data_IF_744233677016
#
_entry.id   IF_744233677016
#
_cell.length_a   1.000
_cell.length_b   1.000
_cell.length_c   1.000
_cell.angle_alpha   90.00
_cell.angle_beta   90.00
_cell.angle_gamma   90.00
#
_symmetry.space_group_name_H-M   'P 1'
#
loop_
_entity.id
_entity.type
_entity.pdbx_description
1 polymer ?
#
# COMPACT_ATOMS: atom_id res chain seq x y z
N UNK A 1 -20.47 3.03 8.33
CA UNK A 1 -20.28 4.95 7.67
C UNK A 1 -19.88 5.52 8.76
N UNK A 2 -19.21 6.44 8.53
CA UNK A 2 -19.02 7.84 8.72
C UNK A 2 -18.34 8.61 8.26
N UNK A 3 -18.55 9.29 7.15
CA UNK A 3 -17.57 10.37 6.51
C UNK A 3 -17.84 11.82 7.18
N UNK A 4 -16.58 12.54 7.44
CA UNK A 4 -16.07 13.47 8.56
C UNK A 4 -15.97 14.81 6.57
N UNK A 5 -16.52 15.54 6.53
CA UNK A 5 -16.04 16.86 5.84
C UNK A 5 -15.05 17.75 6.43
N UNK A 6 -14.12 18.43 5.61
CA UNK A 6 -13.70 20.19 5.84
C UNK A 6 -12.56 19.65 6.76
N UNK A 7 -11.37 19.81 6.07
CA UNK A 7 -10.55 20.48 6.24
C UNK A 7 -9.26 20.82 5.24
N UNK A 8 -8.82 22.08 4.59
CA UNK A 8 -7.65 22.03 4.11
C UNK A 8 -6.48 22.34 4.92
N UNK A 9 -5.61 21.05 4.89
CA UNK A 9 -4.19 21.00 5.20
C UNK A 9 -3.20 20.98 4.14
N UNK A 10 -2.11 22.08 4.37
CA UNK A 10 -1.07 22.35 3.66
C UNK A 10 -0.04 21.41 4.07
N UNK A 11 0.59 21.05 2.72
CA UNK A 11 2.08 20.29 3.73
C UNK A 11 2.05 18.54 3.55
N UNK A 12 2.27 17.66 2.90
CA UNK A 12 3.02 16.83 2.54
C UNK A 12 2.04 14.98 2.82
N UNK A 13 0.92 15.11 2.11
CA UNK A 13 -0.13 14.60 1.87
C UNK A 13 0.40 12.85 1.32
N UNK A 14 1.10 11.99 2.96
CA UNK A 14 1.09 11.10 2.41
C UNK A 14 -0.45 10.38 2.74
N UNK A 15 -0.80 9.54 1.60
CA UNK A 15 -2.12 9.25 0.94
C UNK A 15 -1.63 7.42 1.23
N UNK A 16 -1.82 7.29 2.59
CA UNK A 16 -2.02 6.03 3.03
C UNK A 16 -2.47 5.96 4.63
N UNK A 17 -3.73 6.30 5.02
CA UNK A 17 -4.61 6.46 6.07
C UNK A 17 -3.68 6.39 7.36
N UNK A 18 -3.20 7.49 7.49
CA UNK A 18 -3.10 8.03 8.64
C UNK A 18 -4.68 8.13 9.41
N UNK A 19 -5.18 7.28 9.31
CA UNK A 19 -6.46 7.56 10.38
C UNK A 19 -6.91 6.87 11.69
N UNK A 20 -5.61 6.69 12.25
CA UNK A 20 -5.02 6.78 13.78
C UNK A 20 -4.31 7.68 14.39
N UNK A 21 -4.91 8.66 15.04
CA UNK A 21 -4.38 9.94 15.77
C UNK A 21 -2.84 9.67 16.38
N UNK A 22 -3.16 8.74 16.60
CA UNK A 22 -2.04 8.27 17.36
C UNK A 22 -0.31 7.89 16.60
N UNK A 23 -0.95 7.42 15.59
CA UNK A 23 0.44 7.36 14.61
C UNK A 23 1.04 9.06 13.60
N UNK A 24 0.18 9.74 13.78
CA UNK A 24 0.31 11.08 13.58
C UNK A 24 1.22 12.04 14.88
N UNK A 25 0.90 11.54 15.72
CA UNK A 25 1.53 11.75 17.31
C UNK A 25 3.43 11.14 17.23
N UNK A 26 3.17 9.56 16.65
CA UNK A 26 4.36 9.04 16.88
C UNK A 26 5.77 9.52 15.75
N UNK A 27 4.82 10.11 14.75
CA UNK A 27 5.54 11.00 13.78
C UNK A 27 6.14 12.65 14.28
N UNK A 28 5.29 13.04 14.73
CA UNK A 28 5.44 14.55 15.26
C UNK A 28 6.43 14.24 16.31
N UNK A 29 6.69 12.78 17.15
CA UNK A 29 7.20 13.13 18.30
C UNK A 29 8.71 12.57 18.32
N UNK A 30 8.52 11.14 17.22
CA UNK A 30 10.26 10.77 17.00
C UNK A 30 9.73 10.52 15.28
N UNK A 31 10.18 11.55 14.38
CA UNK A 31 9.97 11.57 13.17
C UNK A 31 11.66 10.51 12.69
N UNK A 32 12.45 10.19 13.52
CA UNK A 32 13.75 9.75 12.96
C UNK A 32 13.46 8.14 13.46
N UNK A 33 12.79 8.00 13.95
CA UNK A 33 12.66 6.26 14.30
C UNK A 33 11.25 5.96 13.42
N UNK A 34 10.55 6.47 12.69
CA UNK A 34 9.69 6.22 11.95
C UNK A 34 9.40 6.26 10.43
N UNK A 35 9.62 4.93 9.79
CA UNK A 35 9.08 5.21 8.49
C UNK A 35 7.89 5.92 7.92
N UNK A 36 7.50 7.01 7.11
CA UNK A 36 6.33 7.65 6.48
C UNK A 36 5.90 6.45 5.17
N UNK A 37 6.23 5.12 5.24
CA UNK A 37 5.55 4.44 4.54
C UNK A 37 4.90 3.23 5.49
N UNK A 38 4.08 2.46 4.94
CA UNK A 38 3.28 1.00 5.31
C UNK A 38 3.89 -0.22 4.71
N UNK A 39 4.24 -1.28 5.08
CA UNK A 39 4.62 -2.79 4.88
C UNK A 39 3.03 -3.24 4.28
N UNK A 40 2.16 -2.39 3.82
CA UNK A 40 0.78 -3.09 3.35
C UNK A 40 0.72 -2.26 2.08
N UNK A 41 0.92 -3.10 1.04
CA UNK A 41 0.20 -2.20 -0.72
C UNK A 41 -1.25 -2.14 -0.41
N UNK A 42 -1.49 -1.05 -0.53
CA UNK A 42 -2.75 -0.59 -0.90
C UNK A 42 -3.19 0.44 -2.33
N UNK A 43 -4.00 0.03 -3.47
CA UNK A 43 -4.02 0.37 -4.54
C UNK A 43 -4.88 1.61 -4.49
N UNK A 44 -4.21 2.73 -4.97
CA UNK A 44 -5.25 3.98 -5.30
C UNK A 44 -4.86 4.68 -6.43
N UNK A 45 -4.88 3.47 -7.72
CA UNK A 45 -4.52 4.09 -8.84
C UNK A 45 -5.72 4.29 -9.50
N UNK A 46 -6.99 4.11 -9.07
CA UNK A 46 -8.41 4.60 -9.34
C UNK A 46 -9.19 5.89 -9.09
N UNK A 47 -7.92 6.67 -8.01
CA UNK A 47 -8.24 7.81 -7.56
C UNK A 47 -9.30 8.36 -7.01
N UNK A 48 -10.36 7.30 -6.41
CA UNK A 48 -11.55 7.57 -5.92
C UNK A 48 -11.18 7.79 -4.14
N UNK A 49 -11.99 7.91 -3.55
CA UNK A 49 -11.95 8.28 -2.13
C UNK A 49 -12.02 6.83 -1.20
N UNK A 50 -11.59 5.67 -1.84
CA UNK A 50 -11.62 4.33 -1.66
C UNK A 50 -10.57 3.91 -2.27
N UNK A 51 -9.37 3.16 -1.80
CA UNK A 51 -8.17 2.03 -2.62
C UNK A 51 -9.46 1.30 -2.91
N UNK A 52 -8.62 0.98 -4.48
CA UNK A 52 -9.21 -0.04 -5.35
C UNK A 52 -9.74 -1.44 -4.19
N UNK A 53 -10.85 -1.86 -4.69
CA UNK A 53 -10.67 -3.23 -4.29
C UNK A 53 -10.80 -4.51 -5.44
N UNK A 54 -9.84 -5.65 -5.19
CA UNK A 54 -9.69 -6.64 -6.03
C UNK A 54 -10.54 -7.58 -6.16
N UNK A 55 -11.53 -8.14 -7.12
CA UNK A 55 -11.97 -9.01 -7.75
C UNK A 55 -11.00 -10.14 -7.92
N UNK A 56 -11.89 -11.39 -7.89
CA UNK A 56 -11.46 -12.58 -8.65
C UNK A 56 -10.73 -12.54 -9.86
N UNK A 57 -11.22 -11.88 -10.65
CA UNK A 57 -10.67 -11.41 -11.98
C UNK A 57 -9.37 -11.08 -11.95
N UNK A 58 -9.18 -9.79 -10.72
CA UNK A 58 -8.13 -8.84 -10.63
C UNK A 58 -7.28 -10.06 -10.26
N UNK A 59 -7.11 -10.50 -9.65
CA UNK A 59 -6.27 -11.63 -8.76
C UNK A 59 -6.02 -12.67 -9.98
N UNK A 60 -4.41 -12.06 -10.71
CA UNK A 60 -3.31 -12.53 -11.49
C UNK A 60 -2.55 -13.04 -10.68
N UNK A 61 -1.11 -14.09 -11.11
CA UNK A 61 0.17 -14.24 -10.97
C UNK A 61 0.73 -12.92 -11.04
N UNK A 62 0.33 -12.26 -12.53
CA UNK A 62 1.42 -10.70 -12.93
C UNK A 62 0.87 -9.83 -11.86
N UNK A 63 -0.27 -10.19 -11.20
CA UNK A 63 -0.35 -8.61 -9.76
C UNK A 63 0.37 -9.27 -8.89
N UNK A 64 0.35 -10.30 -8.25
CA UNK A 64 1.22 -10.67 -6.76
C UNK A 64 3.02 -10.83 -7.40
N UNK A 65 3.19 -10.77 -8.00
CA UNK A 65 4.81 -10.81 -8.65
C UNK A 65 4.44 -9.22 -9.18
N UNK A 66 4.06 -8.23 -9.44
CA UNK A 66 4.17 -7.36 -9.35
C UNK A 66 4.47 -6.13 -7.71
N UNK A 67 3.08 -6.39 -7.02
CA UNK A 67 3.45 -6.28 -5.74
C UNK A 67 4.73 -6.67 -4.66
N UNK A 68 4.88 -8.09 -5.35
CA UNK A 68 6.13 -8.62 -4.56
C UNK A 68 7.94 -8.23 -5.16
N UNK A 69 7.66 -8.06 -6.06
CA UNK A 69 9.07 -7.16 -7.22
C UNK A 69 9.09 -5.98 -6.75
N UNK A 70 8.46 -5.40 -6.95
CA UNK A 70 8.18 -3.02 -6.64
C UNK A 70 8.80 -3.54 -5.57
N UNK A 71 10.30 -3.08 -5.60
CA UNK A 71 11.18 -2.68 -4.46
C UNK A 71 11.28 -1.09 -4.74
N UNK A 72 10.49 -0.30 -5.17
CA UNK A 72 10.31 1.12 -5.01
C UNK A 72 8.56 1.24 -4.68
N UNK A 73 8.61 2.69 -3.64
CA UNK A 73 7.24 3.15 -3.27
C UNK A 73 7.17 4.13 -4.28
N UNK A 74 6.35 4.04 -4.50
CA UNK A 74 5.11 4.61 -5.10
C UNK A 74 3.70 5.77 -4.64
N UNK A 75 4.76 6.95 -4.50
CA UNK A 75 3.29 8.08 -4.07
C UNK A 75 2.75 8.59 -4.84
N UNK A 76 1.12 8.38 -4.89
CA UNK A 76 0.40 9.05 -6.09
C UNK A 76 -0.13 10.88 -5.32
N UNK A 77 0.18 11.48 -5.48
CA UNK A 77 0.28 12.82 -5.94
C UNK A 77 -0.55 13.27 -7.12
N UNK A 78 -1.70 13.51 -7.03
CA UNK A 78 -2.52 14.56 -8.48
C UNK A 78 -2.32 13.31 -9.27
N UNK A 79 -2.86 11.98 -9.54
CA UNK A 79 -3.07 11.23 -10.62
C UNK A 79 -1.12 11.29 -11.22
N UNK A 80 -0.50 11.85 -10.71
CA UNK A 80 1.09 11.47 -10.70
C UNK A 80 1.79 10.21 -9.70
N UNK A 81 2.89 9.85 -10.51
CA UNK A 81 3.39 8.92 -9.47
C UNK A 81 4.59 10.00 -9.10
N UNK A 82 4.88 10.30 -8.25
CA UNK A 82 5.48 11.43 -7.99
C UNK A 82 6.93 11.13 -7.04
N UNK A 83 7.07 10.30 -6.94
CA UNK A 83 8.55 9.29 -5.98
C UNK A 83 8.84 7.63 -6.35
N UNK A 84 9.59 7.34 -6.63
CA UNK A 84 10.09 5.98 -6.47
C UNK A 84 11.28 5.78 -5.51
N UNK A 85 10.84 5.76 -4.62
CA UNK A 85 12.08 4.83 -3.55
C UNK A 85 12.45 3.67 -3.35
N UNK A 86 13.32 3.33 -3.71
CA UNK A 86 14.03 2.01 -3.09
C UNK A 86 13.55 1.86 -1.76
N UNK A 87 13.04 0.08 -1.82
CA UNK A 87 13.37 -0.24 -0.15
C UNK A 87 14.66 -0.81 0.81
N UNK A 88 15.25 -0.41 1.34
CA UNK A 88 16.35 -0.67 1.78
C UNK A 88 16.24 -0.96 3.14
N UNK A 89 16.63 -2.51 3.52
CA UNK A 89 16.31 -3.22 4.64
C UNK A 89 17.73 -3.76 4.73
N UNK A 90 18.17 -3.03 5.98
CA UNK A 90 19.85 -3.32 6.23
C UNK A 90 20.70 -2.76 4.71
N UNK A 91 20.24 -2.32 4.45
CA UNK A 91 21.10 -1.94 3.37
C UNK A 91 21.40 -2.59 2.22
N UNK A 92 19.85 -4.13 2.18
CA UNK A 92 19.79 -4.84 1.11
C UNK A 92 18.39 -4.19 0.52
N UNK A 93 18.34 -4.64 -0.90
CA UNK A 93 17.18 -4.41 -1.51
C UNK A 93 16.28 -5.40 -1.08
N UNK A 94 14.87 -4.86 -0.80
CA UNK A 94 13.82 -5.95 -0.30
C UNK A 94 12.85 -5.67 -0.94
N UNK A 95 11.52 -6.81 -0.91
CA UNK A 95 9.98 -6.25 -1.42
C UNK A 95 9.95 -5.22 -0.57
N UNK A 96 8.89 -4.09 -0.75
CA UNK A 96 8.23 -3.17 0.17
C UNK A 96 7.49 -3.16 0.87
N UNK A 97 6.42 -4.21 0.27
CA UNK A 97 5.36 -4.60 0.53
C UNK A 97 5.30 -5.89 0.77
N UNK A 98 4.76 -6.31 2.01
CA UNK A 98 4.22 -7.61 3.08
C UNK A 98 2.81 -8.45 2.55
N UNK A 99 2.11 -7.58 3.37
CA UNK A 99 0.59 -7.45 2.87
C UNK A 99 -0.24 -6.61 1.85
N UNK A 100 -1.15 -6.99 1.11
CA UNK A 100 -1.69 -6.42 0.57
C UNK A 100 -3.40 -6.51 0.83
N UNK A 101 -4.58 -5.53 0.85
CA UNK A 101 -5.47 -5.38 1.02
C UNK A 101 -6.73 -5.19 -0.01
N UNK A 102 -7.95 -5.18 0.70
CA UNK A 102 -9.18 -4.69 -0.46
C UNK A 102 -9.49 -6.12 -1.09
N UNK A 103 -9.08 -6.93 -0.98
CA UNK A 103 -9.62 -8.01 -1.87
C UNK A 103 -10.88 -8.43 -1.23
N UNK A 104 -11.67 -8.97 -2.05
CA UNK A 104 -13.34 -9.28 -2.39
C UNK A 104 -13.10 -11.10 -2.09
N UNK A 105 -13.95 -11.08 -0.84
CA UNK A 105 -14.16 -12.46 -0.55
C UNK A 105 -14.12 -13.32 -1.81
N UNK A 106 -14.60 -13.55 -2.94
CA UNK A 106 -14.91 -14.54 -3.46
C UNK A 106 -13.09 -14.51 -4.10
N UNK A 107 -12.76 -13.57 -4.12
CA UNK A 107 -11.09 -13.44 -4.52
C UNK A 107 -9.88 -14.57 -3.89
N UNK A 108 -10.95 -15.15 -2.35
CA UNK A 108 -10.13 -15.76 -1.73
C UNK A 108 -9.63 -16.99 -2.63
N UNK A 109 -10.68 -18.10 -3.74
CA UNK A 109 -9.87 -18.90 -4.00
C UNK A 109 -8.77 -18.71 -4.66
N UNK A 110 -8.65 -18.12 -5.35
CA UNK A 110 -8.11 -17.21 -6.77
C UNK A 110 -6.45 -16.68 -5.77
N UNK A 111 -6.24 -16.58 -4.87
CA UNK A 111 -5.50 -16.14 -3.74
C UNK A 111 -4.44 -17.25 -3.33
N UNK A 112 -5.54 -18.49 -2.47
CA UNK A 112 -4.70 -19.63 -2.44
C UNK A 112 -4.05 -20.57 -3.09
N UNK A 113 -4.96 -20.67 -4.66
CA UNK A 113 -4.26 -21.37 -5.46
C UNK A 113 -3.16 -20.56 -5.96
N UNK A 114 -2.92 -19.52 -6.27
CA UNK A 114 -1.33 -18.69 -6.78
C UNK A 114 -0.27 -18.92 -5.46
N UNK A 115 -0.63 -18.91 -3.93
CA UNK A 115 0.25 -18.72 -3.31
C UNK A 115 0.94 -20.22 -2.85
N UNK A 116 -0.32 -21.39 -3.41
CA UNK A 116 0.23 -22.84 -3.36
C UNK A 116 1.40 -22.92 -4.49
N UNK A 117 1.30 -22.46 -5.45
CA UNK A 117 1.94 -22.47 -6.85
C UNK A 117 3.37 -22.03 -6.33
N UNK A 118 3.16 -20.63 -5.70
CA UNK A 118 4.24 -19.72 -5.69
C UNK A 118 5.14 -20.18 -5.02
N UNK A 119 5.64 -21.46 -3.53
CA UNK A 119 5.93 -21.68 -2.88
C UNK A 119 6.87 -22.99 -3.64
N UNK A 120 6.98 -22.84 -4.49
CA UNK A 120 7.29 -24.30 -5.10
C UNK A 120 8.63 -23.98 -6.18
N UNK A 121 8.90 -22.95 -5.84
CA UNK A 121 9.85 -22.31 -6.58
C UNK A 121 10.67 -21.19 -5.90
#
# INVERSE_FOLDING_TARGET
>A
MLALLGNRFSGNLVVSLKKMGYFCIIQMVHPIGTANWSVTHVDWSEGKWHPKAYRAQDVTYELLKNITTNNSIGFFVLQKVVTRKPCLWNGMKRPCYLFARKFYPEALNNLIQLFSNYTVI
#
